data_IF_350999498083
#
_entry.id   IF_350999498083
#
_cell.length_a   1.000
_cell.length_b   1.000
_cell.length_c   1.000
_cell.angle_alpha   90.00
_cell.angle_beta   90.00
_cell.angle_gamma   90.00
#
_symmetry.space_group_name_H-M   'P 1'
#
loop_
_entity.id
_entity.type
_entity.pdbx_description
1 polymer ?
#
# COMPACT_ATOMS: atom_id res chain seq x y z
N UNK A 1 -16.64 1.47 1.16
CA UNK A 1 -15.52 0.60 2.15
C UNK A 1 -15.32 1.17 2.89
N UNK A 2 -14.97 0.95 4.25
CA UNK A 2 -14.13 1.07 5.46
C UNK A 2 -12.60 0.76 5.74
N UNK A 3 -11.55 1.27 5.64
CA UNK A 3 -10.34 0.96 5.89
C UNK A 3 -9.73 1.18 6.92
N UNK A 4 -9.55 0.56 8.08
CA UNK A 4 -8.70 0.98 9.34
C UNK A 4 -7.31 0.40 9.35
N UNK A 5 -6.52 0.73 10.64
CA UNK A 5 -5.33 -0.08 10.66
C UNK A 5 -5.43 -0.48 11.97
N UNK A 6 -6.78 -0.08 13.05
CA UNK A 6 -7.63 -0.90 14.05
C UNK A 6 -7.63 -2.40 13.96
N UNK A 7 -7.85 -3.06 14.51
CA UNK A 7 -8.54 -4.14 14.63
C UNK A 7 -9.63 -4.60 14.75
N UNK A 8 -10.29 -3.31 15.01
CA UNK A 8 -11.82 -3.01 14.94
C UNK A 8 -12.55 -2.10 14.89
N UNK A 9 -13.11 -1.77 14.46
CA UNK A 9 -13.91 -0.44 13.61
C UNK A 9 -15.43 0.15 14.77
N UNK A 10 -14.98 0.78 15.73
CA UNK A 10 -15.80 1.38 16.59
C UNK A 10 -17.70 1.81 16.28
N UNK A 11 -18.56 1.15 16.74
CA UNK A 11 -19.62 1.65 16.42
C UNK A 11 -19.90 0.50 15.52
N UNK A 12 -19.13 -0.77 15.20
CA UNK A 12 -19.37 -1.73 14.09
C UNK A 12 -18.83 -2.92 14.42
N UNK A 13 -20.05 -4.50 14.95
CA UNK A 13 -19.68 -5.59 15.43
C UNK A 13 -19.60 -6.31 14.05
N UNK A 14 -17.94 -6.97 14.13
CA UNK A 14 -17.21 -7.93 12.72
C UNK A 14 -18.25 -8.81 12.82
N UNK A 15 -18.98 -9.47 11.78
CA UNK A 15 -20.39 -10.16 11.50
C UNK A 15 -19.30 -11.03 11.22
N UNK A 16 -18.22 -11.42 9.83
CA UNK A 16 -17.80 -12.20 9.13
C UNK A 16 -16.17 -11.70 8.98
N UNK A 17 -15.50 -12.72 9.12
CA UNK A 17 -14.05 -12.79 8.86
C UNK A 17 -13.76 -13.40 7.72
N UNK A 18 -13.33 -12.83 6.22
CA UNK A 18 -13.67 -13.12 4.98
C UNK A 18 -11.88 -13.57 4.73
N UNK A 19 -11.06 -13.07 5.30
CA UNK A 19 -9.21 -13.57 5.15
C UNK A 19 -8.65 -12.88 5.19
N UNK A 20 -7.41 -13.11 5.01
CA UNK A 20 -6.72 -11.40 4.70
C UNK A 20 -6.20 -11.31 3.06
N UNK A 21 -6.28 -10.13 3.11
CA UNK A 21 -6.23 -9.84 1.39
C UNK A 21 -4.37 -8.73 1.60
N UNK A 22 -4.37 -8.77 0.09
CA UNK A 22 -2.74 -8.05 0.06
C UNK A 22 -3.31 -6.83 -1.46
N UNK A 23 -2.47 -5.82 -1.44
CA UNK A 23 -1.88 -5.27 -2.43
C UNK A 23 -0.47 -5.07 -2.89
N UNK A 24 -0.47 -5.12 -3.97
CA UNK A 24 1.33 -4.82 -4.47
C UNK A 24 1.41 -4.10 -5.37
N UNK A 25 2.40 -2.88 -5.19
CA UNK A 25 3.09 -2.22 -6.36
C UNK A 25 4.32 -2.40 -6.45
N UNK A 26 5.11 -2.12 -7.36
CA UNK A 26 6.23 -2.24 -7.76
C UNK A 26 6.94 -1.20 -9.01
N UNK A 27 7.77 -0.16 -8.23
CA UNK A 27 8.42 1.08 -9.07
C UNK A 27 9.37 -0.06 -9.87
N UNK A 28 9.40 -0.46 -11.15
CA UNK A 28 10.68 -1.13 -11.82
C UNK A 28 12.11 -0.32 -11.86
N UNK A 29 13.06 -0.65 -12.35
CA UNK A 29 14.14 -0.71 -12.16
C UNK A 29 14.62 0.70 -12.72
N UNK A 30 14.15 0.88 -14.16
CA UNK A 30 14.28 2.19 -14.93
C UNK A 30 14.33 3.47 -13.95
N UNK A 31 12.80 3.73 -13.88
CA UNK A 31 12.35 4.47 -12.98
C UNK A 31 12.42 4.79 -11.49
N UNK A 32 12.35 3.36 -10.68
CA UNK A 32 13.32 3.92 -9.07
C UNK A 32 14.80 4.52 -9.36
N UNK A 33 16.13 4.59 -10.75
CA UNK A 33 16.82 4.75 -10.90
C UNK A 33 16.75 6.22 -11.42
N UNK A 34 15.93 6.90 -12.09
CA UNK A 34 15.81 8.09 -12.37
C UNK A 34 15.42 9.19 -11.46
N UNK A 35 14.55 8.42 -10.14
CA UNK A 35 13.60 9.05 -9.70
C UNK A 35 14.95 9.26 -7.99
N UNK A 36 15.98 8.09 -8.15
CA UNK A 36 16.81 8.36 -7.28
C UNK A 36 18.00 9.24 -7.54
N UNK A 37 18.19 9.37 -8.60
CA UNK A 37 19.23 10.32 -9.27
C UNK A 37 18.43 12.22 -9.59
N UNK A 38 17.12 12.05 -8.93
CA UNK A 38 16.49 13.67 -8.89
C UNK A 38 16.87 14.01 -7.55
N UNK A 39 16.78 13.03 -6.56
CA UNK A 39 16.61 12.88 -5.12
C UNK A 39 18.54 13.47 -4.49
N UNK A 40 19.02 12.55 -5.51
CA UNK A 40 20.92 13.19 -5.20
C UNK A 40 21.04 14.76 -5.23
N UNK A 41 20.36 15.35 -6.44
CA UNK A 41 20.59 16.73 -6.84
C UNK A 41 19.73 17.87 -5.65
N UNK A 42 19.08 17.26 -4.99
CA UNK A 42 18.58 17.82 -4.03
C UNK A 42 19.05 18.25 -2.79
N UNK A 43 19.25 19.61 -2.21
CA UNK A 43 20.17 20.18 -1.59
C UNK A 43 19.43 20.73 -0.55
N UNK A 44 18.80 20.04 0.34
CA UNK A 44 17.24 20.95 1.51
C UNK A 44 16.27 20.74 0.95
N UNK A 45 15.20 20.75 2.09
CA UNK A 45 14.11 20.89 1.16
C UNK A 45 13.62 19.16 1.20
N UNK A 46 12.36 18.88 0.53
CA UNK A 46 11.74 17.66 0.07
C UNK A 46 11.93 17.22 -1.07
N UNK A 47 12.08 15.89 -0.80
CA UNK A 47 11.64 15.19 -2.73
C UNK A 47 10.68 15.02 -3.12
N UNK A 48 9.67 16.26 -3.23
CA UNK A 48 8.68 15.86 -3.96
C UNK A 48 7.61 14.89 -4.86
N UNK A 49 8.84 15.14 -6.08
CA UNK A 49 8.68 14.59 -7.32
C UNK A 49 8.71 12.58 -6.53
N UNK A 50 9.68 12.16 -5.69
CA UNK A 50 9.36 10.52 -5.44
C UNK A 50 8.33 10.82 -4.11
N UNK A 51 8.11 11.82 -3.37
CA UNK A 51 7.18 11.79 -2.52
C UNK A 51 5.72 11.24 -3.58
N UNK A 52 5.22 11.79 -4.27
CA UNK A 52 4.37 11.87 -5.17
C UNK A 52 4.45 10.37 -5.73
N UNK A 53 5.55 9.71 -6.01
CA UNK A 53 5.51 8.27 -6.79
C UNK A 53 4.73 7.52 -5.49
N UNK A 54 5.60 7.91 -4.27
CA UNK A 54 5.56 6.55 -3.18
C UNK A 54 3.79 6.96 -2.51
N UNK A 55 3.11 7.80 -2.85
CA UNK A 55 1.88 7.94 -2.45
C UNK A 55 0.69 7.72 -3.63
N UNK A 56 1.61 7.85 -5.00
CA UNK A 56 0.82 6.61 -6.00
C UNK A 56 0.51 5.64 -5.82
N UNK A 57 1.97 4.89 -5.51
CA UNK A 57 2.15 3.46 -5.56
C UNK A 57 1.47 2.83 -4.52
N UNK A 58 1.65 3.81 -3.37
CA UNK A 58 0.78 3.03 -2.00
C UNK A 58 -0.55 3.24 -2.15
N UNK A 59 -1.54 4.28 -2.84
CA UNK A 59 -2.69 3.95 -3.79
C UNK A 59 -3.35 3.19 -4.39
N UNK A 60 -2.14 2.77 -5.13
CA UNK A 60 -2.46 2.03 -6.26
C UNK A 60 -2.62 0.06 -5.46
N UNK A 61 -1.78 0.47 -4.50
CA UNK A 61 -2.05 -1.14 -3.60
C UNK A 61 -2.81 -1.01 -2.37
N UNK A 62 -3.32 0.32 -2.45
CA UNK A 62 -4.70 0.03 -1.43
C UNK A 62 -5.82 -0.53 -2.55
N UNK A 63 -5.94 0.02 -3.47
CA UNK A 63 -7.08 -0.02 -4.51
C UNK A 63 -6.92 -1.80 -4.49
N UNK A 64 -6.31 -1.81 -5.33
CA UNK A 64 -5.88 -3.88 -5.61
C UNK A 64 -6.24 -4.53 -4.66
N UNK A 65 -5.88 -4.09 -3.11
CA UNK A 65 -6.31 -4.39 -2.24
C UNK A 65 -7.68 -4.69 -1.60
N UNK A 66 -8.15 -3.24 -2.21
CA UNK A 66 -9.63 -3.66 -1.94
C UNK A 66 -10.98 -4.00 -2.67
N UNK A 67 -10.09 -3.62 -4.02
CA UNK A 67 -11.03 -4.61 -5.13
C UNK A 67 -10.88 -6.00 -4.65
N UNK A 68 -10.22 -7.02 -4.23
CA UNK A 68 -9.50 -8.29 -4.06
C UNK A 68 -11.07 -8.84 -2.44
N UNK A 69 -10.88 -7.69 -1.83
CA UNK A 69 -12.00 -7.35 -0.87
C UNK A 69 -13.04 -7.73 -0.86
N UNK A 70 -14.01 -6.62 -1.92
CA UNK A 70 -14.82 -6.51 -2.40
C UNK A 70 -15.35 -8.24 -3.30
N UNK A 71 -14.56 -8.95 -4.12
CA UNK A 71 -14.32 -9.89 -4.72
C UNK A 71 -14.71 -11.07 -3.38
N UNK A 72 -14.53 -11.04 -2.78
CA UNK A 72 -14.83 -11.64 -1.36
C UNK A 72 -16.02 -11.49 -0.60
N UNK A 73 -16.37 -10.02 -0.93
CA UNK A 73 -17.73 -9.80 -0.45
C UNK A 73 -17.62 -9.39 0.66
N UNK A 74 -16.45 -8.33 1.08
CA UNK A 74 -16.14 -7.92 2.01
C UNK A 74 -16.38 -6.53 2.03
N UNK A 75 -16.96 -5.78 3.08
CA UNK A 75 -17.56 -4.12 3.42
C UNK A 75 -16.51 -3.64 4.17
N UNK A 76 -15.34 -4.34 4.48
CA UNK A 76 -14.28 -3.13 5.64
C UNK A 76 -12.90 -4.22 5.53
N UNK A 77 -11.88 -3.35 5.89
CA UNK A 77 -10.80 -4.43 5.95
C UNK A 77 -10.04 -3.62 7.14
N UNK A 78 -10.04 -4.35 8.18
CA UNK A 78 -9.40 -4.08 9.22
C UNK A 78 -7.89 -4.53 9.67
N UNK A 79 -6.66 -3.80 10.60
CA UNK A 79 -5.82 -4.83 10.88
C UNK A 79 -4.67 -4.19 9.70
N UNK A 80 -4.73 -3.56 8.70
CA UNK A 80 -4.09 -2.56 7.75
C UNK A 80 -2.05 -2.66 8.41
N UNK A 81 -1.84 -2.86 7.31
CA UNK A 81 -0.13 -2.58 7.35
C UNK A 81 0.23 -1.76 6.30
N UNK A 82 0.95 -1.17 5.47
CA UNK A 82 1.75 -0.93 4.71
C UNK A 82 3.37 -0.76 4.38
N UNK A 83 3.79 -1.43 4.08
CA UNK A 83 5.39 -1.75 4.08
C UNK A 83 5.75 -1.21 2.53
N UNK A 84 7.00 -0.42 2.72
CA UNK A 84 8.08 0.28 1.72
C UNK A 84 8.93 -0.71 2.04
N UNK A 85 9.34 -1.83 0.71
CA UNK A 85 10.50 -2.59 0.39
C UNK A 85 11.46 -2.04 -0.75
N UNK A 86 12.67 -2.28 -0.74
CA UNK A 86 13.52 -2.19 -1.80
C UNK A 86 13.70 -3.52 -2.04
N UNK A 87 13.38 -3.78 -2.99
CA UNK A 87 13.92 -5.41 -4.27
C UNK A 87 14.69 -5.58 -5.30
N UNK A 88 14.94 -6.53 -5.88
CA UNK A 88 15.40 -6.88 -7.02
C UNK A 88 16.66 -6.53 -6.85
N UNK A 89 17.60 -7.35 -7.95
CA UNK A 89 19.03 -6.75 -7.95
C UNK A 89 20.06 -5.94 -7.03
N UNK A 90 20.46 -5.69 -5.78
CA UNK A 90 20.85 -4.57 -5.66
C UNK A 90 20.29 -3.61 -5.06
N UNK A 91 18.78 -4.04 -4.65
CA UNK A 91 17.63 -3.11 -3.62
C UNK A 91 17.30 -2.04 -5.13
N UNK A 92 16.92 -2.37 -6.59
CA UNK A 92 17.54 -1.94 -7.67
C UNK A 92 15.80 -1.32 -8.16
N UNK A 93 15.00 -1.74 -7.22
CA UNK A 93 13.43 -1.71 -7.29
C UNK A 93 12.47 -1.59 -5.86
N UNK A 94 11.47 -0.53 -5.66
CA UNK A 94 11.15 -0.26 -4.94
C UNK A 94 9.76 -0.87 -4.76
N UNK A 95 9.13 -1.66 -3.49
CA UNK A 95 7.83 -2.52 -3.69
C UNK A 95 6.98 -1.59 -2.43
N UNK A 96 5.72 -1.72 -2.97
CA UNK A 96 4.78 -1.31 -1.92
C UNK A 96 4.01 -2.24 -1.48
N UNK A 97 3.82 -2.53 -0.54
CA UNK A 97 2.85 -3.23 -0.19
C UNK A 97 1.49 -3.27 1.00
N UNK A 98 0.29 -4.18 0.73
CA UNK A 98 -0.55 -3.51 1.63
C UNK A 98 -1.18 -4.86 2.18
N UNK A 99 -1.44 -4.92 3.80
CA UNK A 99 -2.12 -6.33 4.04
C UNK A 99 -3.30 -5.69 4.75
N UNK A 100 -3.90 -6.69 5.00
CA UNK A 100 -5.55 -6.46 6.29
C UNK A 100 -6.34 -7.90 6.11
N UNK A 101 -7.27 -7.20 6.95
CA UNK A 101 -8.62 -8.76 7.07
C UNK A 101 -9.39 -8.09 6.34
N UNK A 102 -9.89 -8.59 5.14
CA UNK A 102 -11.47 -8.46 4.59
C UNK A 102 -12.28 -8.58 5.71
N UNK A 103 -13.56 -8.35 6.23
CA UNK A 103 -14.02 -8.10 7.02
C UNK A 103 -15.76 -7.66 6.69
N UNK A 104 -16.61 -8.88 7.16
CA UNK A 104 -18.21 -8.43 6.68
C UNK A 104 -18.33 -7.18 7.96
N UNK A 105 -19.13 -5.98 8.20
CA UNK A 105 -19.55 -5.23 9.54
C UNK A 105 -20.91 -5.06 9.28
#
# INVERSE_FOLDING_TARGET
>A
MILSTTPQIEGHTIREYKGIVTGETIIGANMFKDLFAGIRDIVGGRAGAYEKVLAEAKDTSMQEMMQRAQAMGANAIVGIDIDYETVGANGSMLMVETSGTAVVI
#
